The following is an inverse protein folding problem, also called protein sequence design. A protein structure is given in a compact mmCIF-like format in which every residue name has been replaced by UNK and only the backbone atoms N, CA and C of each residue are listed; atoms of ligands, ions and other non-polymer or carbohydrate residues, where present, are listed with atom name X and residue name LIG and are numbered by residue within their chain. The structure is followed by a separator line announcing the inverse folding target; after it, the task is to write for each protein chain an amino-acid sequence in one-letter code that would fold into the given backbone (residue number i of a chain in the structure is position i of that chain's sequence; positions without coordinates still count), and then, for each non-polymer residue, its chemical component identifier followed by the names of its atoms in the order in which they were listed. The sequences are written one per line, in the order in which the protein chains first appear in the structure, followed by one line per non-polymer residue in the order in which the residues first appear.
data_IF_298330729830
#
_entry.id   IF_298330729830
#
_cell.length_a   1.000
_cell.length_b   1.000
_cell.length_c   1.000
_cell.angle_alpha   90.00
_cell.angle_beta   90.00
_cell.angle_gamma   90.00
#
_symmetry.space_group_name_H-M   'P 1'
#
loop_
_entity.id
_entity.type
_entity.pdbx_description
1 polymer ?
#
# COMPACT_ATOMS: atom_id res chain seq x y z
N UNK A 1 21.11 12.22 -18.65
CA UNK A 1 21.82 11.29 -17.35
C UNK A 1 22.16 12.28 -16.23
N UNK A 2 23.10 13.17 -16.86
CA UNK A 2 24.26 13.81 -15.64
C UNK A 2 23.53 15.15 -14.81
N UNK A 3 22.42 15.68 -15.22
CA UNK A 3 21.36 16.83 -14.60
C UNK A 3 20.25 16.06 -13.25
N UNK A 4 20.08 15.05 -13.35
CA UNK A 4 19.35 14.71 -12.02
C UNK A 4 20.36 13.71 -10.84
N UNK A 5 21.54 13.69 -11.30
CA UNK A 5 22.58 13.25 -10.14
C UNK A 5 23.13 14.51 -9.17
N UNK A 6 22.84 15.73 -9.43
CA UNK A 6 23.45 16.81 -8.83
C UNK A 6 22.14 17.21 -7.33
N UNK A 7 21.11 17.09 -8.11
CA UNK A 7 20.04 17.24 -7.06
C UNK A 7 19.92 16.11 -6.11
N UNK A 8 19.93 15.64 -6.33
CA UNK A 8 20.51 13.97 -5.66
C UNK A 8 21.33 13.51 -4.47
N UNK A 9 23.03 14.12 -5.01
CA UNK A 9 23.93 14.32 -4.71
C UNK A 9 24.02 15.02 -3.19
N UNK A 10 22.72 16.54 -3.72
CA UNK A 10 22.79 17.75 -2.65
C UNK A 10 21.79 17.36 -1.25
N UNK A 11 20.88 16.16 -1.84
CA UNK A 11 19.69 15.59 -1.35
C UNK A 11 20.48 14.83 -0.06
N UNK A 12 21.61 14.14 -0.90
CA UNK A 12 22.13 13.32 0.57
C UNK A 12 22.86 13.88 1.15
N UNK A 13 23.62 15.19 0.80
CA UNK A 13 24.55 15.63 1.70
C UNK A 13 23.76 16.95 3.14
N UNK A 14 22.68 17.10 2.94
CA UNK A 14 21.87 17.96 3.75
C UNK A 14 21.66 17.05 5.15
N UNK A 15 21.73 15.20 4.72
CA UNK A 15 21.32 14.50 5.63
C UNK A 15 22.92 13.91 6.58
N UNK A 16 23.64 14.67 6.72
CA UNK A 16 25.20 14.38 7.23
C UNK A 16 25.21 15.70 8.42
N UNK A 17 24.34 16.35 8.73
CA UNK A 17 25.23 17.51 9.58
C UNK A 17 23.80 17.31 10.64
N UNK A 18 24.24 16.49 11.84
CA UNK A 18 23.93 16.45 13.16
C UNK A 18 24.91 15.49 13.71
N UNK A 19 26.14 16.03 14.34
CA UNK A 19 27.04 15.21 15.26
C UNK A 19 26.37 15.92 16.50
N UNK A 20 25.08 15.22 16.67
CA UNK A 20 23.94 15.45 17.82
C UNK A 20 24.60 15.31 19.15
N UNK A 21 25.00 15.68 20.06
CA UNK A 21 25.49 14.81 21.40
C UNK A 21 24.55 14.08 22.42
N UNK A 22 24.75 12.81 22.31
CA UNK A 22 23.75 11.89 22.74
C UNK A 22 22.56 12.21 23.20
N UNK A 23 21.36 12.17 23.02
CA UNK A 23 20.90 13.11 23.79
C UNK A 23 19.43 11.54 24.52
N UNK A 24 19.12 11.81 25.68
CA UNK A 24 18.34 10.74 26.13
C UNK A 24 16.70 10.89 25.34
N UNK A 25 16.89 10.05 24.85
CA UNK A 25 15.10 9.79 24.61
C UNK A 25 14.02 10.04 24.96
N UNK A 26 14.53 9.23 26.51
CA UNK A 26 13.31 8.89 27.23
C UNK A 26 13.29 9.89 28.20
N UNK A 27 14.10 11.08 28.31
CA UNK A 27 14.16 13.21 28.76
C UNK A 27 13.77 13.92 27.81
N UNK A 28 14.32 14.13 26.65
CA UNK A 28 14.47 15.28 25.72
C UNK A 28 13.40 14.42 24.75
N UNK A 29 13.07 15.77 23.73
CA UNK A 29 12.56 15.36 22.27
C UNK A 29 13.53 15.50 21.51
N UNK A 30 13.37 14.82 20.34
CA UNK A 30 14.78 14.19 19.83
C UNK A 30 14.00 14.50 18.43
N UNK A 31 15.15 14.97 17.64
CA UNK A 31 14.63 14.50 16.23
C UNK A 31 15.59 13.44 15.55
N UNK A 32 15.05 12.60 14.80
CA UNK A 32 15.36 11.46 14.48
C UNK A 32 14.87 10.59 13.29
N UNK A 33 15.94 10.07 12.48
CA UNK A 33 15.07 9.29 11.35
C UNK A 33 14.55 8.01 12.28
N UNK A 34 13.62 7.33 11.27
CA UNK A 34 12.93 5.95 11.16
C UNK A 34 12.57 5.27 10.01
N UNK A 35 13.38 4.43 10.22
CA UNK A 35 12.94 2.76 8.96
C UNK A 35 11.57 2.15 9.66
N UNK A 36 11.15 2.14 8.94
CA UNK A 36 9.70 1.35 9.31
C UNK A 36 9.25 0.12 8.35
N UNK A 37 8.93 -1.06 9.07
CA UNK A 37 8.33 -1.83 8.48
C UNK A 37 6.68 -1.66 8.65
N UNK A 38 5.58 -1.88 7.68
CA UNK A 38 4.30 -1.87 8.19
C UNK A 38 3.52 -2.55 8.04
N UNK A 39 3.02 -3.44 8.67
CA UNK A 39 1.75 -4.36 7.82
C UNK A 39 0.38 -3.77 8.49
N UNK A 40 -0.82 -3.93 7.80
CA UNK A 40 -2.09 -3.50 7.83
C UNK A 40 -3.19 -4.20 7.19
N UNK A 41 -4.21 -4.20 7.85
CA UNK A 41 -5.61 -4.65 7.69
C UNK A 41 -7.04 -3.81 7.51
N UNK A 42 -6.89 -4.38 6.04
CA UNK A 42 -8.25 -2.75 5.64
C UNK A 42 -9.34 -3.77 5.44
N UNK A 43 -10.72 -2.83 5.29
CA UNK A 43 -12.25 -2.49 5.05
C UNK A 43 -12.32 -2.00 3.46
N UNK A 44 -12.95 -2.67 2.75
CA UNK A 44 -13.08 -1.81 1.54
C UNK A 44 -14.52 -1.02 1.85
N UNK A 45 -14.70 0.37 1.55
CA UNK A 45 -15.74 0.76 1.44
C UNK A 45 -16.34 1.61 -0.16
N UNK A 46 -17.48 1.97 0.09
CA UNK A 46 -17.55 2.76 -1.30
C UNK A 46 -17.51 1.98 -2.57
N UNK A 47 -16.87 2.24 -3.77
CA UNK A 47 -16.89 1.27 -4.79
C UNK A 47 -15.77 -0.07 -4.95
N UNK A 48 -14.51 0.19 -3.95
CA UNK A 48 -13.92 -0.78 -3.70
C UNK A 48 -14.57 -1.87 -3.12
N UNK A 49 -15.75 -1.68 -2.13
CA UNK A 49 -16.70 -2.70 -1.73
C UNK A 49 -17.36 -3.61 -2.51
N UNK A 50 -17.39 -3.31 -3.90
CA UNK A 50 -18.31 -3.94 -4.80
C UNK A 50 -16.88 -5.28 -5.27
N UNK A 51 -15.65 -4.94 -5.44
CA UNK A 51 -14.84 -5.91 -6.03
C UNK A 51 -14.50 -6.46 -5.05
N UNK A 52 -14.19 -6.05 -4.35
CA UNK A 52 -12.60 -6.32 -3.39
C UNK A 52 -13.81 -6.56 -1.67
N UNK A 53 -12.90 -7.82 -1.17
CA UNK A 53 -13.28 -8.30 0.37
C UNK A 53 -12.03 -7.43 0.68
N UNK A 54 -12.10 -7.85 2.35
CA UNK A 54 -11.17 -7.69 3.38
C UNK A 54 -9.58 -7.81 2.39
N UNK A 55 -8.85 -6.68 2.82
CA UNK A 55 -7.41 -7.10 2.55
C UNK A 55 -6.29 -6.75 3.08
N UNK A 56 -5.34 -7.08 3.21
CA UNK A 56 -4.35 -6.85 3.81
C UNK A 56 -2.70 -5.91 3.06
N UNK A 57 -2.14 -5.27 3.66
CA UNK A 57 -0.67 -4.60 3.31
C UNK A 57 0.68 -4.87 3.62
N UNK A 58 1.67 -4.99 3.35
CA UNK A 58 2.49 -4.69 3.47
C UNK A 58 3.21 -3.50 3.10
N UNK A 59 4.52 -3.08 3.86
CA UNK A 59 5.21 -2.19 3.31
C UNK A 59 6.64 -1.53 4.23
N UNK A 60 7.08 -0.72 3.50
CA UNK A 60 7.87 -0.08 4.29
C UNK A 60 7.51 1.36 4.06
N UNK A 61 8.21 2.56 5.34
CA UNK A 61 8.52 3.48 5.40
C UNK A 61 9.64 3.96 5.77
N UNK A 62 9.59 5.81 5.34
CA UNK A 62 11.13 6.13 6.15
C UNK A 62 10.26 7.65 6.86
N UNK A 63 10.33 7.83 8.30
CA UNK A 63 10.06 8.82 8.65
C UNK A 63 10.70 9.80 9.20
N UNK A 64 10.54 10.82 9.62
CA UNK A 64 11.67 12.11 10.27
C UNK A 64 10.70 12.50 11.16
N UNK A 65 10.75 12.52 12.39
CA UNK A 65 10.22 12.88 13.55
C UNK A 65 11.68 14.25 13.98
N UNK A 66 10.89 15.44 14.13
CA UNK A 66 11.98 16.42 14.68
C UNK A 66 11.34 16.36 15.67
N UNK A 67 12.54 17.31 16.68
CA UNK A 67 12.46 17.97 18.23
C UNK A 67 10.68 18.59 18.80
N UNK A 68 10.59 19.51 17.19
CA UNK A 68 8.98 19.88 18.29
C UNK A 68 8.11 19.16 17.62
N UNK A 69 8.53 17.34 17.48
CA UNK A 69 7.16 16.04 17.27
C UNK A 69 6.59 16.46 15.78
N UNK A 70 6.73 17.10 14.99
CA UNK A 70 6.54 17.04 13.64
C UNK A 70 6.88 16.08 12.96
N UNK A 71 5.99 15.09 12.47
CA UNK A 71 6.65 13.68 11.85
C UNK A 71 6.16 14.34 10.10
N UNK A 72 6.88 13.61 9.39
CA UNK A 72 7.29 13.44 7.95
C UNK A 72 8.13 12.31 7.66
N UNK A 73 6.77 11.60 6.62
CA UNK A 73 6.26 10.41 6.24
C UNK A 73 6.39 10.18 4.76
N UNK A 74 7.51 9.23 4.40
CA UNK A 74 7.43 8.94 2.70
C UNK A 74 6.68 7.12 3.27
N UNK A 75 6.44 6.60 2.14
CA UNK A 75 5.34 5.17 2.78
C UNK A 75 4.69 4.44 1.52
N UNK A 76 5.87 3.15 1.04
CA UNK A 76 4.92 2.16 0.10
C UNK A 76 4.59 1.06 0.55
N UNK A 77 3.51 0.65 0.27
CA UNK A 77 2.81 -0.55 0.65
C UNK A 77 2.50 -1.31 -0.69
N UNK A 78 2.09 -2.98 -0.56
CA UNK A 78 2.04 -3.79 -1.36
C UNK A 78 0.55 -3.77 -0.84
N UNK A 79 -0.57 -4.00 -1.54
CA UNK A 79 -1.79 -4.66 -1.37
C UNK A 79 -1.99 -5.83 -1.55
N UNK A 80 -2.15 -6.89 -0.85
CA UNK A 80 -3.07 -8.08 -1.69
C UNK A 80 -4.24 -8.74 -0.50
N UNK A 81 -4.67 -9.04 -0.75
CA UNK A 81 -6.16 -10.21 -0.92
C UNK A 81 -6.39 -11.48 -1.45
N UNK A 82 -7.44 -12.19 -0.99
CA UNK A 82 -7.52 -13.19 -1.34
C UNK A 82 -9.50 -13.26 -1.83
N UNK A 83 -9.95 -12.26 -1.45
CA UNK A 83 -11.62 -12.17 -1.70
C UNK A 83 -11.72 -11.13 -2.51
N UNK A 84 -11.65 -11.59 -3.73
CA UNK A 84 -12.22 -10.78 -4.99
C UNK A 84 -13.86 -11.19 -5.19
N UNK A 85 -14.70 -10.38 -5.26
CA UNK A 85 -15.86 -9.98 -5.35
C UNK A 85 -16.50 -9.96 -6.81
N UNK A 86 -17.67 -10.32 -6.80
CA UNK A 86 -18.32 -10.52 -8.39
C UNK A 86 -17.80 -12.00 -9.33
N UNK A 87 -19.24 -12.23 -9.87
CA UNK A 87 -19.48 -13.63 -10.45
C UNK A 87 -18.29 -13.72 -11.45
N UNK A 88 -17.83 -14.94 -11.44
CA UNK A 88 -17.10 -15.26 -12.73
C UNK A 88 -17.28 -14.81 -13.93
N UNK A 89 -18.83 -15.15 -14.41
CA UNK A 89 -19.57 -14.19 -15.69
C UNK A 89 -18.99 -13.28 -15.56
N UNK A 90 -19.40 -12.11 -14.46
CA UNK A 90 -19.34 -10.40 -14.60
C UNK A 90 -17.84 -10.11 -14.96
N UNK A 91 -16.71 -11.20 -14.11
CA UNK A 91 -15.20 -10.99 -14.95
C UNK A 91 -14.65 -11.30 -15.88
N UNK A 92 -15.03 -12.58 -16.26
CA UNK A 92 -14.64 -13.34 -17.62
C UNK A 92 -15.70 -12.79 -19.04
N UNK A 93 -16.55 -12.54 -18.57
CA UNK A 93 -17.59 -12.24 -19.61
C UNK A 93 -18.40 -13.86 -19.92
N UNK A 94 -19.67 -13.86 -20.60
CA UNK A 94 -19.99 -15.24 -21.02
C UNK A 94 -19.08 -15.60 -22.43
N UNK A 95 -18.70 -15.23 -22.97
CA UNK A 95 -17.87 -15.75 -24.28
C UNK A 95 -16.95 -16.68 -23.76
N UNK A 96 -16.43 -16.91 -22.48
CA UNK A 96 -15.71 -17.69 -22.05
C UNK A 96 -16.14 -18.56 -20.80
N UNK A 97 -16.80 -18.14 -20.46
CA UNK A 97 -17.58 -19.21 -19.30
C UNK A 97 -18.33 -19.77 -19.41
N UNK A 98 -18.69 -20.88 -18.78
CA UNK A 98 -20.20 -21.66 -18.92
C UNK A 98 -21.42 -21.02 -17.92
N UNK A 99 -22.51 -21.56 -18.01
CA UNK A 99 -23.66 -21.20 -17.26
C UNK A 99 -23.06 -21.17 -15.65
N UNK A 100 -22.67 -22.00 -15.27
CA UNK A 100 -22.10 -22.32 -13.89
C UNK A 100 -20.99 -21.55 -13.51
N UNK A 101 -20.12 -20.42 -14.50
CA UNK A 101 -19.23 -19.62 -14.46
C UNK A 101 -17.68 -20.03 -14.26
N UNK A 102 -17.99 -21.40 -15.34
CA UNK A 102 -16.56 -21.88 -14.98
C UNK A 102 -15.98 -21.88 -16.41
N UNK A 103 -14.58 -21.17 -16.22
CA UNK A 103 -13.93 -20.82 -17.48
C UNK A 103 -13.75 -21.87 -18.29
N UNK A 104 -13.57 -21.56 -19.45
CA UNK A 104 -13.36 -22.88 -20.38
C UNK A 104 -11.58 -22.41 -21.20
N UNK A 105 -11.08 -23.41 -21.29
CA UNK A 105 -10.17 -23.55 -21.53
C UNK A 105 -9.69 -23.32 -23.20
N UNK A 106 -8.78 -23.18 -24.07
CA UNK A 106 -8.47 -23.48 -25.79
C UNK A 106 -8.89 -24.89 -26.26
N UNK A 107 -8.92 -26.04 -25.66
CA UNK A 107 -9.18 -27.51 -25.13
C UNK A 107 -10.43 -27.60 -25.02
N UNK A 108 -11.56 -26.69 -24.76
CA UNK A 108 -12.85 -26.79 -24.14
C UNK A 108 -12.91 -27.36 -22.98
N UNK A 109 -11.96 -27.72 -22.06
CA UNK A 109 -12.01 -28.24 -20.97
C UNK A 109 -12.00 -27.03 -19.81
N UNK A 110 -12.83 -27.58 -18.39
CA UNK A 110 -12.53 -26.29 -17.50
C UNK A 110 -11.60 -26.32 -16.88
N UNK A 111 -11.07 -25.40 -16.94
CA UNK A 111 -9.78 -24.90 -16.08
C UNK A 111 -9.70 -24.01 -14.63
N UNK A 112 -8.85 -24.35 -13.61
CA UNK A 112 -8.88 -24.10 -12.70
C UNK A 112 -8.02 -22.93 -12.71
N UNK A 113 -8.08 -21.72 -11.73
CA UNK A 113 -7.66 -20.52 -11.17
C UNK A 113 -7.80 -20.10 -10.08
N UNK A 114 -7.15 -19.62 -9.80
CA UNK A 114 -7.60 -18.05 -8.43
C UNK A 114 -7.08 -17.12 -9.03
N UNK A 115 -7.95 -16.10 -8.20
CA UNK A 115 -8.40 -14.64 -8.72
C UNK A 115 -7.98 -13.89 -6.96
N UNK A 116 -7.14 -13.13 -7.31
CA UNK A 116 -7.18 -12.38 -5.82
C UNK A 116 -6.51 -10.86 -6.52
N UNK A 117 -6.69 -9.84 -5.22
CA UNK A 117 -6.39 -8.61 -5.27
C UNK A 117 -4.97 -8.33 -5.12
N UNK A 118 -4.50 -7.67 -5.98
CA UNK A 118 -2.78 -7.00 -5.93
C UNK A 118 -3.05 -5.60 -6.56
N UNK A 119 -2.17 -4.88 -5.70
CA UNK A 119 -2.18 -3.16 -5.55
C UNK A 119 -0.85 -2.66 -4.96
N UNK A 120 -0.54 -1.68 -5.01
CA UNK A 120 0.41 -0.26 -4.55
C UNK A 120 -0.24 0.47 -4.09
N UNK A 121 0.01 1.10 -3.12
CA UNK A 121 -0.21 2.58 -2.85
C UNK A 121 1.19 3.20 -2.03
N UNK A 122 1.31 4.21 -2.48
CA UNK A 122 2.60 4.98 -2.43
C UNK A 122 1.99 6.36 -1.41
N UNK A 123 2.71 7.11 -1.06
CA UNK A 123 1.85 8.70 0.07
C UNK A 123 3.29 8.88 0.86
N UNK A 124 3.03 10.76 0.34
CA UNK A 124 3.98 11.07 1.23
C UNK A 124 2.96 12.28 2.55
N UNK A 125 3.36 12.33 3.87
CA UNK A 125 2.41 12.09 4.60
C UNK A 125 3.11 13.63 5.90
N UNK A 126 2.15 13.94 6.53
CA UNK A 126 3.26 15.00 7.43
C UNK A 126 2.13 15.03 8.60
N UNK A 127 2.06 15.16 9.99
CA UNK A 127 1.52 15.11 11.31
C UNK A 127 2.49 15.74 12.68
N UNK A 128 1.76 15.56 13.48
CA UNK A 128 1.93 16.27 15.16
C UNK A 128 1.65 14.35 16.05
N UNK A 129 3.00 14.69 16.41
CA UNK A 129 3.30 13.68 17.13
C UNK A 129 2.57 14.84 18.97
N UNK A 130 1.68 14.40 19.74
CA UNK A 130 0.94 14.37 21.10
C UNK A 130 1.81 13.84 21.89
N UNK A 131 2.81 14.29 23.12
CA UNK A 131 3.65 13.31 23.61
C UNK A 131 2.40 12.97 24.93
N UNK A 132 2.49 11.90 25.33
CA UNK A 132 1.44 11.42 26.42
C UNK A 132 2.80 10.57 27.37
N UNK A 133 2.38 11.31 28.86
CA UNK A 133 3.60 10.24 29.46
C UNK A 133 5.00 10.97 29.41
N UNK A 134 5.91 10.50 30.55
CA UNK A 134 7.41 10.81 31.03
C UNK A 134 8.21 11.26 29.58
N UNK A 135 8.06 9.95 28.83
CA UNK A 135 8.84 10.29 27.45
C UNK A 135 8.26 11.43 26.75
N UNK A 136 9.00 12.00 25.94
CA UNK A 136 8.62 13.32 25.41
C UNK A 136 7.80 13.06 23.65
N UNK A 137 8.79 11.63 23.23
CA UNK A 137 8.85 10.92 22.08
C UNK A 137 8.23 9.97 22.18
N UNK A 138 7.15 9.93 22.88
CA UNK A 138 5.95 8.60 22.91
C UNK A 138 4.30 9.48 22.77
N UNK A 139 3.28 8.90 22.44
CA UNK A 139 2.18 9.69 22.15
C UNK A 139 0.98 9.61 21.55
N UNK A 140 0.06 10.14 21.13
CA UNK A 140 -1.08 10.18 20.09
C UNK A 140 -0.66 10.55 19.03
N UNK A 141 -0.41 10.42 17.91
CA UNK A 141 -0.16 10.91 16.61
C UNK A 141 -1.07 11.11 15.47
N UNK A 142 -0.92 12.40 14.73
CA UNK A 142 -2.12 12.31 13.64
C UNK A 142 -1.18 12.71 12.69
N UNK A 143 -1.39 12.04 11.18
CA UNK A 143 -0.99 12.11 9.94
C UNK A 143 -2.08 12.35 9.03
N UNK A 144 -1.86 13.42 7.70
CA UNK A 144 -2.36 13.32 7.05
C UNK A 144 -1.40 13.17 5.24
N UNK A 145 -1.97 12.90 4.42
CA UNK A 145 -0.68 13.23 3.27
C UNK A 145 -1.74 12.59 2.45
N UNK A 146 -0.70 13.10 0.72
CA UNK A 146 -1.65 12.70 -0.19
C UNK A 146 -0.74 11.37 -1.39
N UNK A 147 -0.93 11.29 -1.80
CA UNK A 147 -0.50 9.83 -2.36
C UNK A 147 -1.01 9.15 -3.95
N UNK A 148 -0.73 8.21 -3.93
CA UNK A 148 -1.45 7.27 -5.47
C UNK A 148 -1.09 6.08 -5.18
N UNK A 149 -3.10 5.28 -5.66
CA UNK A 149 -3.59 4.05 -4.89
C UNK A 149 -3.36 3.65 -6.33
N UNK A 150 -3.40 2.15 -6.45
CA UNK A 150 -3.45 1.29 -7.41
C UNK A 150 -3.83 -0.10 -7.46
N UNK A 151 -4.82 -0.65 -7.92
CA UNK A 151 -5.87 -2.10 -7.59
C UNK A 151 -5.86 -2.64 -8.92
N UNK A 152 -5.65 -3.42 -8.59
CA UNK A 152 -6.02 -4.77 -10.06
C UNK A 152 -6.47 -5.99 -9.31
N UNK A 153 -7.32 -6.94 -10.41
CA UNK A 153 -7.55 -8.38 -10.09
C UNK A 153 -6.45 -9.17 -10.82
N UNK A 154 -5.57 -9.87 -10.28
CA UNK A 154 -4.54 -10.74 -10.30
C UNK A 154 -4.82 -12.15 -10.52
N UNK A 155 -5.30 -12.83 -11.69
CA UNK A 155 -5.68 -14.22 -12.47
C UNK A 155 -4.33 -14.81 -12.10
N UNK A 156 -4.10 -16.22 -11.93
CA UNK A 156 -3.81 -16.95 -11.37
C UNK A 156 -4.04 -18.47 -12.18
N UNK A 157 -3.54 -18.79 -13.15
CA UNK A 157 -3.87 -20.31 -13.88
C UNK A 157 -3.01 -21.43 -12.94
N UNK A 158 -3.84 -22.24 -12.95
CA UNK A 158 -2.57 -23.32 -12.42
C UNK A 158 -2.60 -24.24 -14.04
N UNK A 159 -0.69 -24.39 -14.07
CA UNK A 159 -0.44 -24.47 -15.38
C UNK A 159 -0.61 -26.05 -15.74
N UNK A 160 -1.82 -26.02 -16.88
CA UNK A 160 -2.25 -27.36 -17.92
C UNK A 160 -1.48 -27.39 -18.98
N UNK A 161 -0.58 -27.58 -19.27
CA UNK A 161 0.38 -27.60 -20.49
C UNK A 161 -0.16 -27.10 -22.14
N UNK A 162 -1.44 -28.26 -21.87
CA UNK A 162 -2.61 -28.00 -22.51
C UNK A 162 -4.07 -27.49 -22.96
N UNK A 163 -3.99 -27.10 -21.53
CA UNK A 163 -5.63 -26.24 -21.72
C UNK A 163 -5.77 -24.79 -21.82
N UNK A 164 -4.01 -24.31 -21.58
CA UNK A 164 -3.93 -22.90 -21.46
C UNK A 164 -5.59 -22.04 -21.92
N UNK A 165 -6.03 -21.04 -21.27
CA UNK A 165 -7.29 -20.43 -21.46
C UNK A 165 -6.11 -19.02 -22.13
N UNK A 166 -6.87 -18.76 -23.14
CA UNK A 166 -6.53 -17.30 -23.67
C UNK A 166 -5.94 -15.95 -22.78
N UNK A 167 -7.24 -16.14 -21.72
CA UNK A 167 -7.03 -15.08 -20.90
C UNK A 167 -5.55 -15.23 -19.93
N UNK A 168 -4.82 -15.99 -20.42
CA UNK A 168 -3.14 -16.24 -19.98
C UNK A 168 -2.08 -15.50 -20.59
N UNK A 169 -2.78 -15.23 -21.90
CA UNK A 169 -1.61 -13.76 -22.80
C UNK A 169 -1.90 -12.74 -21.88
N UNK A 170 -1.01 -11.86 -21.87
CA UNK A 170 -0.61 -11.01 -21.21
C UNK A 170 -1.99 -9.91 -22.05
N UNK A 171 -2.56 -10.22 -22.92
CA UNK A 171 -2.75 -8.67 -23.91
C UNK A 171 -4.15 -8.92 -23.60
N UNK A 172 -4.93 -10.33 -23.49
CA UNK A 172 -6.28 -10.33 -22.81
C UNK A 172 -6.39 -10.45 -21.27
N UNK A 173 -5.27 -10.77 -20.55
CA UNK A 173 -5.09 -10.21 -18.94
C UNK A 173 -5.60 -8.98 -18.59
N UNK A 174 -5.03 -7.91 -19.59
CA UNK A 174 -5.49 -6.60 -19.42
C UNK A 174 -6.76 -6.25 -19.72
N UNK A 175 -7.72 -6.59 -20.05
CA UNK A 175 -8.97 -6.15 -20.14
C UNK A 175 -9.97 -7.18 -19.30
N UNK A 176 -9.17 -8.17 -17.95
CA UNK A 176 -9.67 -8.42 -17.23
C UNK A 176 -9.52 -8.06 -16.23
N UNK A 177 -8.63 -7.57 -16.10
CA UNK A 177 -7.53 -7.40 -14.45
C UNK A 177 -8.28 -6.21 -13.60
N UNK A 178 -9.05 -5.62 -14.48
CA UNK A 178 -9.97 -3.90 -14.30
C UNK A 178 -8.78 -3.19 -13.10
N UNK A 179 -7.69 -3.18 -14.01
CA UNK A 179 -6.52 -2.59 -13.44
C UNK A 179 -6.90 -0.87 -13.00
N UNK A 180 -7.52 -0.73 -11.95
CA UNK A 180 -7.73 0.95 -11.88
C UNK A 180 -6.71 1.70 -10.91
N UNK A 181 -6.81 3.18 -10.86
CA UNK A 181 -5.83 3.73 -9.91
C UNK A 181 -5.84 5.40 -10.19
N UNK A 182 -5.62 6.03 -8.95
CA UNK A 182 -5.90 7.49 -8.92
C UNK A 182 -5.09 7.76 -7.98
N UNK A 183 -5.04 9.35 -7.38
CA UNK A 183 -4.65 10.42 -6.53
C UNK A 183 -5.70 10.07 -5.14
N UNK A 184 -4.86 9.56 -3.96
CA UNK A 184 -4.98 9.24 -2.96
C UNK A 184 -5.06 10.35 -1.77
N UNK A 185 -5.89 10.41 -0.82
CA UNK A 185 -5.63 11.37 0.32
C UNK A 185 -5.43 10.23 1.34
N UNK A 186 -4.70 10.44 2.64
CA UNK A 186 -4.97 9.80 3.74
C UNK A 186 -4.74 10.31 4.74
N UNK A 187 -5.37 9.62 5.91
CA UNK A 187 -5.57 10.10 7.41
C UNK A 187 -5.10 8.86 8.28
N UNK A 188 -4.07 9.21 9.35
CA UNK A 188 -3.85 8.26 10.26
C UNK A 188 -3.92 8.79 11.69
N UNK A 189 -4.37 8.16 12.22
CA UNK A 189 -4.75 8.64 14.04
C UNK A 189 -4.03 7.03 14.47
N UNK A 190 -2.61 7.26 15.47
CA UNK A 190 -2.74 6.39 16.30
C UNK A 190 -1.57 6.42 17.48
N UNK A 191 -0.58 5.78 17.97
CA UNK A 191 0.10 6.08 19.14
C UNK A 191 1.78 5.45 18.62
N UNK A 192 2.16 6.20 18.95
CA UNK A 192 3.93 5.87 18.78
C UNK A 192 4.62 5.81 20.12
N UNK A 193 5.48 4.54 20.10
CA UNK A 193 6.08 4.00 21.30
C UNK A 193 7.47 4.30 21.05
N UNK A 194 8.14 4.90 21.09
CA UNK A 194 9.70 4.70 20.99
C UNK A 194 10.57 4.90 22.65
N UNK A 195 11.13 3.34 22.70
CA UNK A 195 11.78 3.03 23.49
C UNK A 195 13.67 3.62 23.30
N UNK A 196 14.25 3.27 24.50
CA UNK A 196 15.80 3.06 24.30
C UNK A 196 16.21 1.87 23.58
N UNK A 197 15.40 0.75 23.60
CA UNK A 197 16.07 -0.06 23.13
C UNK A 197 15.94 -0.32 21.43
N UNK A 198 16.95 -0.91 20.44
CA UNK A 198 16.91 -0.65 19.04
C UNK A 198 15.34 -1.55 18.34
N UNK A 199 14.90 -2.21 19.51
CA UNK A 199 13.86 -3.48 18.74
C UNK A 199 12.27 -3.33 18.89
N UNK A 200 12.03 -2.40 20.34
CA UNK A 200 10.91 -2.44 21.11
C UNK A 200 10.20 -1.08 20.71
N UNK A 201 10.50 -0.30 19.66
CA UNK A 201 9.80 0.73 18.99
C UNK A 201 8.64 0.47 17.87
N UNK A 202 7.56 0.85 18.49
CA UNK A 202 6.26 0.32 17.59
C UNK A 202 5.01 1.32 17.71
N UNK A 203 4.10 1.06 16.76
CA UNK A 203 3.22 2.15 16.57
C UNK A 203 1.73 0.96 16.24
N UNK A 204 0.68 1.56 16.75
CA UNK A 204 -0.45 1.21 15.83
C UNK A 204 -1.27 1.71 16.01
N UNK A 205 -2.08 2.13 14.62
CA UNK A 205 -2.82 3.32 14.10
C UNK A 205 -4.08 2.99 13.03
N UNK A 206 -5.35 3.43 13.91
CA UNK A 206 -6.43 3.49 12.70
C UNK A 206 -6.39 4.16 11.78
N UNK A 207 -6.01 3.89 10.41
CA UNK A 207 -6.04 4.47 9.11
C UNK A 207 -7.23 4.71 8.36
N UNK A 208 -7.47 5.79 7.24
CA UNK A 208 -7.99 5.78 6.26
C UNK A 208 -7.68 6.42 5.29
N UNK A 209 -7.83 5.76 4.06
CA UNK A 209 -7.20 6.10 2.48
C UNK A 209 -8.68 6.35 2.01
N UNK A 210 -8.91 7.45 0.98
CA UNK A 210 -9.93 7.64 0.12
C UNK A 210 -8.80 8.06 -1.01
N UNK A 211 -9.22 7.11 -2.43
CA UNK A 211 -8.75 7.63 -3.81
C UNK A 211 -9.67 7.50 -4.55
N UNK A 212 -9.59 8.66 -5.59
CA UNK A 212 -10.22 8.93 -6.53
C UNK A 212 -9.65 7.99 -8.49
N UNK A 213 -10.38 6.98 -8.17
CA UNK A 213 -9.70 6.04 -8.74
C UNK A 213 -10.23 6.30 -10.94
N UNK A 214 -9.60 5.69 -11.97
CA UNK A 214 -9.88 5.54 -13.10
C UNK A 214 -9.20 4.09 -13.64
N UNK A 215 -10.10 3.51 -14.69
CA UNK A 215 -9.35 2.81 -15.17
C UNK A 215 -7.82 3.20 -16.26
N UNK A 216 -7.07 2.14 -15.69
CA UNK A 216 -5.74 2.72 -16.16
C UNK A 216 -5.30 1.98 -17.69
N UNK A 217 -5.85 0.55 -17.77
CA UNK A 217 -5.91 0.22 -19.32
C UNK A 217 -7.34 0.59 -20.07
N UNK A 218 -7.17 0.86 -20.98
CA UNK A 218 -8.42 0.98 -22.08
C UNK A 218 -8.16 -0.36 -22.72
N UNK A 219 -9.37 -1.14 -22.75
CA UNK A 219 -9.84 -2.18 -23.16
C UNK A 219 -11.17 -2.60 -24.17
N UNK A 220 -10.74 -2.35 -25.22
CA UNK A 220 -12.15 -2.72 -26.37
C UNK A 220 -12.23 -4.08 -26.94
N UNK A 221 -12.55 -5.14 -25.81
CA UNK A 221 -13.47 -5.79 -26.79
C UNK A 221 -14.42 -6.21 -27.87
N UNK A 222 -14.14 -5.45 -28.63
CA UNK A 222 -15.27 -5.01 -29.62
C UNK A 222 -15.40 -6.17 -30.07
N UNK A 223 -16.37 -6.50 -29.81
CA UNK A 223 -17.93 -7.70 -30.62
C UNK A 223 -17.28 -9.26 -31.24
N UNK A 224 -17.18 -9.92 -30.76
CA UNK A 224 -17.09 -11.31 -31.49
C UNK A 224 -18.22 -11.73 -31.89
N UNK A 225 -19.28 -11.60 -33.36
CA UNK A 225 -20.30 -12.12 -33.12
C UNK A 225 -21.10 -11.34 -32.50
N UNK A 226 -20.83 -9.96 -32.47
CA UNK A 226 -22.21 -9.36 -32.09
C UNK A 226 -22.96 -9.24 -30.90
N UNK A 227 -21.70 -9.91 -29.96
CA UNK A 227 -21.59 -9.80 -28.55
C UNK A 227 -20.70 -8.89 -28.01
N UNK A 228 -21.51 -7.72 -27.04
CA UNK A 228 -20.46 -7.27 -26.63
C UNK A 228 -19.75 -7.63 -25.26
N UNK A 229 -18.68 -8.10 -25.60
CA UNK A 229 -17.57 -8.04 -24.73
C UNK A 229 -16.65 -7.33 -24.13
N UNK A 230 -16.80 -6.61 -23.04
CA UNK A 230 -16.19 -6.22 -21.86
C UNK A 230 -15.59 -5.07 -22.49
N UNK A 231 -16.19 -3.85 -22.35
CA UNK A 231 -15.83 -2.24 -22.41
C UNK A 231 -15.25 -1.71 -20.83
N UNK A 232 -13.66 -1.03 -21.31
CA UNK A 232 -13.72 -0.04 -20.34
C UNK A 232 -13.45 1.39 -20.44
N UNK A 233 -14.99 2.20 -20.11
CA UNK A 233 -14.92 3.03 -20.11
C UNK A 233 -13.61 4.43 -19.77
N UNK A 234 -12.81 4.74 -20.18
CA UNK A 234 -11.67 5.63 -19.47
C UNK A 234 -12.15 6.68 -18.46
N UNK A 235 -13.43 7.13 -19.19
CA UNK A 235 -13.84 8.32 -18.36
C UNK A 235 -14.44 8.27 -16.89
N UNK A 236 -14.88 7.13 -16.87
CA UNK A 236 -15.22 6.15 -15.96
C UNK A 236 -14.80 6.79 -14.47
N UNK A 237 -15.11 7.31 -13.64
CA UNK A 237 -14.50 7.84 -11.94
C UNK A 237 -14.73 6.90 -10.81
N UNK A 238 -14.35 6.01 -10.02
CA UNK A 238 -14.68 5.48 -8.73
C UNK A 238 -14.11 6.08 -7.53
N UNK A 239 -14.86 5.70 -6.35
CA UNK A 239 -14.64 6.52 -5.43
C UNK A 239 -13.92 5.04 -4.39
N UNK A 240 -12.83 4.91 -4.21
CA UNK A 240 -11.91 4.06 -3.28
C UNK A 240 -12.09 4.01 -1.63
N UNK A 241 -11.81 3.88 -1.39
CA UNK A 241 -12.19 3.88 0.56
C UNK A 241 -11.63 3.05 0.97
N UNK A 242 -10.37 2.45 2.31
CA UNK A 242 -9.87 1.89 2.68
C UNK A 242 -9.92 2.64 4.24
N UNK A 243 -10.34 1.45 5.16
CA UNK A 243 -10.75 1.56 6.44
C UNK A 243 -9.63 0.75 7.06
N UNK A 244 -8.90 0.84 8.27
CA UNK A 244 -7.54 -0.53 8.40
C UNK A 244 -7.21 0.40 9.65
N UNK A 245 -6.43 -0.80 10.64
CA UNK A 245 -5.51 -0.68 11.28
C UNK A 245 -4.03 -0.97 11.15
N UNK A 246 -3.50 -0.57 11.27
CA UNK A 246 -2.30 -0.55 10.88
C UNK A 246 -0.93 -0.76 12.19
N UNK A 247 -0.13 -1.86 11.97
CA UNK A 247 0.96 -1.96 13.09
C UNK A 247 2.42 -1.85 12.61
N UNK A 248 3.38 -1.06 12.74
CA UNK A 248 4.22 -0.17 12.41
C UNK A 248 5.66 -1.15 13.67
N UNK A 249 6.32 -1.40 12.95
CA UNK A 249 7.50 -1.71 13.53
C UNK A 249 8.82 -0.49 13.29
N UNK A 250 9.63 -0.06 14.54
CA UNK A 250 9.89 1.26 14.12
C UNK A 250 11.51 0.83 14.47
N UNK A 251 12.46 0.62 13.38
CA UNK A 251 13.90 1.06 13.45
C UNK A 251 14.59 2.49 13.93
N UNK A 252 14.92 2.83 14.71
CA UNK A 252 15.04 4.33 14.90
C UNK A 252 16.50 4.16 14.63
N UNK A 253 17.03 5.66 13.94
CA UNK A 253 18.44 5.66 13.70
C UNK A 253 19.10 6.51 14.69
N UNK A 254 18.80 7.32 15.75
CA UNK A 254 19.95 7.62 16.88
C UNK A 254 20.56 6.99 17.43
N UNK A 255 21.64 8.00 17.44
CA UNK A 255 22.83 7.08 18.48
C UNK A 255 22.29 6.79 19.82
N UNK A 256 22.62 5.41 20.59
CA UNK A 256 22.49 5.34 22.02
C UNK A 256 23.67 5.77 22.64
N UNK A 257 23.41 6.35 23.99
CA UNK A 257 23.99 6.58 24.80
C UNK A 257 24.79 6.06 25.28
N UNK A 258 26.13 5.18 25.51
CA UNK A 258 27.11 4.32 26.12
C UNK A 258 26.51 4.13 27.80
N UNK A 259 26.21 2.98 27.84
CA UNK A 259 25.97 3.24 29.67
C UNK A 259 27.19 3.24 30.39
N UNK A 260 27.20 4.38 31.26
CA UNK A 260 28.37 4.44 32.40
C UNK A 260 28.90 3.41 32.82
N UNK A 261 29.94 2.67 32.73
CA UNK A 261 30.36 1.94 33.16
C UNK A 261 31.26 2.63 34.19
N UNK A 262 30.54 2.54 35.37
CA UNK A 262 31.15 3.29 36.61
C UNK A 262 32.67 1.85 37.01
N UNK A 263 33.63 1.91 36.84
CA UNK A 263 34.86 1.19 37.76
C UNK A 263 34.98 1.63 38.93
N UNK A 264 34.57 0.82 39.61
CA UNK A 264 34.68 1.18 40.81
C UNK A 264 36.27 0.35 41.10
#
# INVERSE_FOLDING_TARGET
MRKILLPLLLLCSVLTLSAQHPKDIMKEPISLGMFQVTYAFHFPALDLRTDYGVSNTIGGSFSYKTASNWLLTANGNFIFGNRVKGDRISIFGEAITTVDGEVIGGGGNVVNFSINQRGFHFQAETGKLFSLGPNPNCGIFVQAGLGYLMNRIHIDFEHETYNTPYVVYKDYQYGYDRMRGGPAAHLELGYLYLSDSRLTNVAAALEMTYARTRHLREYDFRVFDGIPVGYTDPDLRFNHLYIGIRLTWIIPTYQRQPDEFYYN
#
